data_IF_870904699091
#
_entry.id   IF_870904699091
#
_cell.length_a   1.000
_cell.length_b   1.000
_cell.length_c   1.000
_cell.angle_alpha   90.00
_cell.angle_beta   90.00
_cell.angle_gamma   90.00
#
_symmetry.space_group_name_H-M   'P 1'
#
loop_
_entity.id
_entity.type
_entity.pdbx_description
1 polymer ?
#
# COMPACT_ATOMS: atom_id res chain seq x y z
N UNK A 1 -6.47 19.17 -0.14
CA UNK A 1 -5.64 17.74 -0.07
C UNK A 1 -4.24 17.92 0.44
N UNK A 2 -4.05 17.17 1.17
CA UNK A 2 -2.25 17.47 1.54
C UNK A 2 -1.42 16.97 0.50
N UNK A 3 -0.46 17.62 0.08
CA UNK A 3 0.53 17.06 -1.25
C UNK A 3 1.37 15.75 -0.98
N UNK A 4 1.43 15.04 -1.70
CA UNK A 4 1.80 13.48 -1.64
C UNK A 4 3.14 13.58 -1.30
N UNK A 5 3.83 14.80 -1.42
CA UNK A 5 5.08 15.02 -0.72
C UNK A 5 4.96 15.41 0.74
N UNK A 6 3.42 15.74 1.60
CA UNK A 6 3.99 15.76 2.63
C UNK A 6 3.56 13.88 3.40
N UNK A 7 3.75 13.05 2.58
CA UNK A 7 3.86 12.00 3.17
C UNK A 7 5.78 11.53 3.21
N UNK A 8 5.87 11.29 4.47
CA UNK A 8 7.67 11.57 4.77
C UNK A 8 8.32 9.65 4.46
N UNK A 9 7.63 9.38 3.29
CA UNK A 9 8.36 8.21 2.69
C UNK A 9 9.44 8.31 2.41
N UNK A 10 9.93 9.69 2.12
CA UNK A 10 11.16 9.74 1.48
C UNK A 10 12.37 10.01 3.11
N UNK A 11 12.14 10.04 4.38
CA UNK A 11 12.50 9.59 5.43
C UNK A 11 13.09 8.19 5.36
N UNK A 12 14.77 8.07 5.23
CA UNK A 12 15.26 6.75 5.11
C UNK A 12 15.00 5.79 6.13
N UNK A 13 14.42 6.12 7.79
CA UNK A 13 14.02 5.12 7.97
C UNK A 13 12.23 4.73 8.51
N UNK A 14 11.92 5.25 7.71
CA UNK A 14 10.33 5.07 7.50
C UNK A 14 10.28 3.95 5.94
N UNK A 15 10.88 3.94 5.45
CA UNK A 15 10.65 2.54 3.90
C UNK A 15 11.56 1.14 4.81
N UNK A 16 12.59 1.48 5.50
CA UNK A 16 13.19 0.48 6.25
C UNK A 16 12.08 -0.16 7.49
N UNK A 17 11.96 0.68 7.96
CA UNK A 17 10.16 -0.06 9.33
C UNK A 17 9.13 -0.75 8.46
N UNK A 18 8.66 0.15 7.38
CA UNK A 18 8.10 -0.53 6.29
C UNK A 18 8.45 -1.96 6.00
N UNK A 19 9.55 -2.21 5.45
CA UNK A 19 9.39 -3.14 4.47
C UNK A 19 10.23 -4.64 6.35
N UNK A 20 10.97 -4.11 7.34
CA UNK A 20 10.60 -4.96 8.34
C UNK A 20 9.63 -4.98 8.99
N UNK A 21 8.65 -4.39 9.36
CA UNK A 21 7.65 -4.80 10.37
C UNK A 21 6.09 -4.92 9.54
N UNK A 22 5.55 -4.23 8.59
CA UNK A 22 4.68 -4.14 7.70
C UNK A 22 5.16 -4.76 6.49
N UNK A 23 5.59 -5.02 5.91
CA UNK A 23 5.49 -5.93 4.62
C UNK A 23 5.12 -7.21 4.30
N UNK A 24 6.02 -7.83 5.78
CA UNK A 24 5.42 -9.81 5.80
C UNK A 24 4.38 -9.78 6.33
N UNK A 25 4.16 -8.99 7.66
CA UNK A 25 2.64 -9.49 7.97
C UNK A 25 1.37 -8.86 7.37
N UNK A 26 1.60 -7.48 6.73
CA UNK A 26 0.26 -6.86 6.40
C UNK A 26 0.38 -6.72 4.71
N UNK A 27 1.53 -6.29 3.92
CA UNK A 27 1.24 -6.07 2.50
C UNK A 27 1.58 -7.66 1.52
N UNK A 28 2.25 -8.34 1.71
CA UNK A 28 2.52 -9.46 1.08
C UNK A 28 1.20 -10.66 0.87
N UNK A 29 0.60 -10.84 2.33
CA UNK A 29 -1.12 -11.40 2.30
C UNK A 29 -1.73 -10.80 0.94
N UNK A 30 -1.95 -9.48 1.13
CA UNK A 30 -2.62 -8.70 0.31
C UNK A 30 -2.14 -8.82 -1.15
N UNK A 31 -0.66 -8.64 -1.51
CA UNK A 31 -0.55 -9.00 -2.72
C UNK A 31 -0.61 -10.12 -3.11
N UNK A 32 -0.23 -10.92 -2.57
CA UNK A 32 -0.81 -12.33 -3.19
C UNK A 32 -2.30 -12.33 -3.36
N UNK A 33 -3.42 -11.81 -2.60
CA UNK A 33 -4.55 -11.71 -2.72
C UNK A 33 -5.34 -10.94 -3.89
N UNK A 34 -4.77 -10.04 -4.37
CA UNK A 34 -4.28 -8.85 -5.55
C UNK A 34 -3.80 -9.77 -6.70
N UNK A 35 -2.77 -10.27 -6.78
CA UNK A 35 -2.35 -11.08 -7.74
C UNK A 35 -3.28 -12.25 -8.23
N UNK A 36 -4.38 -13.14 -7.54
CA UNK A 36 -4.85 -14.05 -7.33
C UNK A 36 -6.16 -13.52 -8.20
N UNK A 37 -6.36 -12.18 -7.77
CA UNK A 37 -7.83 -11.19 -8.32
C UNK A 37 -7.16 -11.16 -9.54
N UNK A 38 -6.77 -10.79 -10.22
CA UNK A 38 -6.36 -10.14 -11.75
C UNK A 38 -6.20 -11.79 -12.21
N UNK A 39 -5.97 -12.88 -11.79
CA UNK A 39 -5.58 -14.08 -12.40
C UNK A 39 -4.42 -13.93 -13.04
N UNK A 40 -3.21 -13.56 -12.40
CA UNK A 40 -1.63 -13.39 -13.39
C UNK A 40 -1.75 -14.33 -14.26
N UNK A 41 -0.80 -14.34 -15.01
CA UNK A 41 -0.41 -15.69 -15.54
C UNK A 41 1.17 -15.60 -16.00
N UNK A 42 1.55 -16.71 -16.40
CA UNK A 42 2.99 -17.09 -17.15
C UNK A 42 3.10 -16.30 -18.23
N UNK A 43 4.16 -15.77 -18.42
CA UNK A 43 4.42 -14.65 -19.21
C UNK A 43 3.73 -13.25 -19.56
N UNK A 44 3.17 -12.91 -18.58
CA UNK A 44 2.68 -11.48 -18.96
C UNK A 44 3.04 -10.32 -18.52
N UNK A 45 3.37 -9.27 -19.07
CA UNK A 45 3.82 -8.34 -18.76
C UNK A 45 3.13 -7.18 -17.50
N UNK A 46 3.93 -7.05 -16.81
CA UNK A 46 2.68 -6.32 -15.55
C UNK A 46 3.34 -5.02 -15.10
N UNK A 47 2.80 -4.00 -14.74
CA UNK A 47 3.46 -2.21 -14.48
C UNK A 47 2.55 -2.79 -13.30
N UNK A 48 3.58 -2.66 -12.09
CA UNK A 48 3.42 -2.06 -10.50
C UNK A 48 3.21 -0.81 -10.05
N UNK A 49 2.33 -0.01 -9.98
CA UNK A 49 2.47 1.50 -9.70
C UNK A 49 2.15 1.39 -8.55
N UNK A 50 3.18 2.45 -7.78
CA UNK A 50 3.39 3.05 -6.70
C UNK A 50 4.06 1.06 -5.96
N UNK A 51 5.03 0.94 -6.39
CA UNK A 51 5.42 -0.42 -6.02
C UNK A 51 5.91 -0.45 -4.92
N UNK A 52 6.66 0.89 -3.93
CA UNK A 52 6.91 0.94 -2.61
C UNK A 52 8.58 0.21 -2.60
N UNK A 53 8.84 -1.15 -1.43
CA UNK A 53 9.68 -1.28 -1.79
C UNK A 53 9.96 -3.01 -2.52
N UNK A 54 8.91 -2.66 -3.27
CA UNK A 54 8.57 -4.10 -4.38
C UNK A 54 8.12 -5.07 -4.07
N UNK A 55 6.87 -5.11 -3.43
CA UNK A 55 6.15 -5.89 -2.65
C UNK A 55 5.67 -6.74 -3.86
N UNK A 56 4.63 -6.10 -4.37
CA UNK A 56 3.90 -7.01 -5.79
C UNK A 56 4.59 -6.73 -6.74
N UNK A 57 5.45 -6.28 -7.21
CA UNK A 57 6.17 -6.63 -8.22
C UNK A 57 6.97 -7.87 -7.95
N UNK A 58 7.69 -7.93 -6.92
CA UNK A 58 8.12 -9.37 -6.43
C UNK A 58 7.38 -10.52 -6.52
N UNK A 59 6.69 -10.35 -6.38
CA UNK A 59 5.56 -11.50 -6.39
C UNK A 59 4.86 -11.95 -7.37
N UNK A 60 4.11 -10.76 -8.38
CA UNK A 60 4.58 -10.99 -9.80
C UNK A 60 5.66 -11.44 -10.58
N UNK A 61 6.44 -11.24 -10.27
CA UNK A 61 8.09 -11.81 -11.39
C UNK A 61 7.82 -13.33 -10.91
N UNK A 62 7.93 -13.44 -9.98
CA UNK A 62 7.51 -15.26 -9.92
C UNK A 62 6.35 -16.05 -10.39
N UNK A 63 5.42 -15.07 -10.46
CA UNK A 63 4.07 -15.26 -11.68
C UNK A 63 4.14 -15.64 -12.60
N UNK A 64 4.57 -14.38 -13.35
CA UNK A 64 5.02 -14.37 -14.81
C UNK A 64 6.07 -15.54 -15.36
N UNK A 65 7.15 -15.37 -14.33
CA UNK A 65 8.19 -16.50 -14.86
C UNK A 65 9.08 -15.65 -15.94
N UNK A 66 10.37 -16.25 -16.01
CA UNK A 66 11.52 -15.84 -16.97
C UNK A 66 10.82 -15.37 -18.07
N UNK A 67 9.87 -15.77 -18.65
CA UNK A 67 9.26 -15.13 -19.95
C UNK A 67 8.21 -13.92 -19.88
N UNK A 68 7.98 -13.62 -18.69
CA UNK A 68 7.47 -12.50 -18.26
C UNK A 68 8.42 -11.46 -17.82
N UNK A 69 7.94 -9.93 -17.62
CA UNK A 69 8.41 -8.91 -17.39
C UNK A 69 7.47 -7.84 -16.36
N UNK A 70 8.20 -7.03 -15.64
CA UNK A 70 7.60 -6.24 -14.22
C UNK A 70 8.54 -4.78 -14.94
N UNK A 71 7.58 -3.57 -14.77
CA UNK A 71 8.03 -2.61 -14.99
C UNK A 71 7.33 -2.26 -13.42
N UNK A 72 7.78 -1.74 -12.47
CA UNK A 72 7.68 -1.14 -10.93
C UNK A 72 8.39 0.16 -11.21
N UNK A 73 6.77 1.20 -10.87
CA UNK A 73 7.36 2.69 -10.53
C UNK A 73 6.88 2.88 -9.42
N UNK A 74 7.76 3.74 -8.32
CA UNK A 74 7.55 4.53 -7.65
C UNK A 74 8.10 6.07 -7.59
N UNK A 75 7.43 6.99 -6.41
CA UNK A 75 7.72 8.55 -6.78
C UNK A 75 9.00 8.81 -5.50
N UNK A 76 9.34 7.76 -4.43
CA UNK A 76 9.94 7.73 -3.43
C UNK A 76 11.51 6.70 -3.61
N UNK A 77 12.60 7.86 -3.68
CA UNK A 77 13.56 6.92 -4.39
C UNK A 77 13.85 5.86 -3.11
N UNK A 78 13.94 6.31 -1.63
CA UNK A 78 14.17 5.64 -0.74
C UNK A 78 13.19 4.30 -0.45
N UNK A 79 12.46 4.15 -1.36
CA UNK A 79 11.31 3.08 -1.60
C UNK A 79 11.68 2.00 -2.34
N UNK A 80 12.33 2.56 -3.78
CA UNK A 80 13.02 2.00 -4.56
C UNK A 80 14.72 1.24 -4.37
N UNK A 81 15.39 2.43 -3.53
CA UNK A 81 16.73 1.82 -3.50
C UNK A 81 16.84 0.15 -2.92
N UNK A 82 15.47 0.58 -1.79
CA UNK A 82 15.11 -0.77 -0.83
C UNK A 82 14.72 -1.95 -1.91
N UNK A 83 13.94 -1.81 -2.59
CA UNK A 83 13.52 -2.89 -3.94
C UNK A 83 14.44 -3.54 -4.58
N UNK A 84 15.60 -2.73 -4.79
CA UNK A 84 16.38 -3.04 -5.68
C UNK A 84 17.68 -4.41 -5.15
N UNK A 85 17.73 -3.16 -3.33
CA UNK A 85 19.25 -3.93 -2.78
C UNK A 85 18.34 -5.38 -2.40
N UNK A 86 16.94 -5.80 -2.76
CA UNK A 86 16.33 -7.28 -2.81
C UNK A 86 16.74 -8.10 -3.93
N UNK A 87 17.79 -9.67 -3.79
CA UNK A 87 17.82 -10.52 -4.66
C UNK A 87 16.61 -10.87 -5.05
N UNK A 88 16.48 -10.84 -6.88
CA UNK A 88 15.61 -12.22 -7.41
C UNK A 88 15.49 -12.84 -7.21
N UNK A 89 14.17 -13.83 -7.07
CA UNK A 89 14.16 -14.99 -6.63
C UNK A 89 14.44 -16.02 -8.08
N UNK A 90 14.78 -17.05 -7.71
CA UNK A 90 15.04 -17.96 -8.86
C UNK A 90 13.93 -18.63 -9.84
N UNK A 91 13.88 -18.41 -10.91
CA UNK A 91 13.15 -18.45 -11.98
C UNK A 91 12.04 -17.61 -11.79
N UNK A 92 12.17 -16.30 -11.51
CA UNK A 92 11.55 -14.98 -11.59
C UNK A 92 11.69 -14.51 -13.10
N UNK A 93 10.88 -13.56 -13.54
CA UNK A 93 10.73 -12.06 -14.11
C UNK A 93 11.89 -11.24 -14.25
N UNK A 94 12.51 -10.41 -14.77
CA UNK A 94 13.18 -9.44 -14.66
C UNK A 94 12.00 -8.09 -14.13
N UNK A 95 12.77 -7.46 -12.87
CA UNK A 95 11.83 -6.59 -12.68
C UNK A 95 12.69 -5.14 -12.93
N UNK A 96 12.04 -3.94 -13.50
CA UNK A 96 12.72 -3.11 -13.92
C UNK A 96 12.56 -1.59 -12.87
N UNK A 97 13.07 -1.14 -12.24
CA UNK A 97 12.61 -0.55 -11.30
C UNK A 97 12.99 1.01 -11.62
N UNK A 98 11.82 2.15 -11.48
CA UNK A 98 12.12 3.13 -11.91
C UNK A 98 11.19 4.49 -11.38
N UNK A 99 11.94 5.95 -11.10
CA UNK A 99 11.60 6.79 -10.28
C UNK A 99 10.50 7.40 -10.51
N UNK A 100 9.10 7.34 -11.16
CA UNK A 100 8.05 7.97 -12.10
C UNK A 100 6.71 8.14 -10.98
N UNK A 101 6.14 9.24 -11.60
CA UNK A 101 5.15 9.69 -11.12
C UNK A 101 4.44 8.69 -11.95
N UNK A 102 2.92 8.14 -11.42
CA UNK A 102 1.75 7.71 -11.82
C UNK A 102 1.04 8.55 -13.00
N UNK A 103 1.35 9.65 -13.18
CA UNK A 103 0.50 10.74 -14.30
C UNK A 103 1.63 11.72 -14.61
N UNK A 104 2.09 12.04 -16.23
CA UNK A 104 1.93 11.00 -17.23
C UNK A 104 3.06 9.53 -16.67
N UNK A 105 2.45 8.13 -16.54
CA UNK A 105 3.19 6.69 -16.81
C UNK A 105 4.35 6.73 -18.07
N UNK A 106 5.27 6.36 -17.49
CA UNK A 106 6.49 6.48 -18.85
C UNK A 106 6.32 5.25 -19.73
N UNK A 107 5.12 4.81 -20.09
CA UNK A 107 5.24 4.02 -20.85
C UNK A 107 4.37 4.13 -22.02
N UNK A 108 4.59 3.61 -22.90
CA UNK A 108 3.77 3.39 -24.40
C UNK A 108 2.67 2.94 -24.54
N UNK A 109 1.40 3.64 -24.72
CA UNK A 109 -0.33 2.71 -25.13
C UNK A 109 0.03 1.56 -25.41
N UNK A 110 -0.50 0.82 -24.79
CA UNK A 110 -0.83 -1.02 -25.09
C UNK A 110 0.63 -1.57 -24.53
N UNK A 111 0.98 -1.26 -23.60
CA UNK A 111 2.40 -1.78 -23.16
C UNK A 111 2.31 -3.28 -22.16
N UNK A 112 1.14 -2.90 -21.86
CA UNK A 112 1.07 -4.48 -20.37
C UNK A 112 -0.43 -5.02 -20.66
N UNK A 113 0.02 -6.24 -20.11
CA UNK A 113 -1.19 -7.33 -20.15
C UNK A 113 -1.77 -6.96 -18.71
N UNK A 114 -1.06 -6.59 -17.71
CA UNK A 114 -1.68 -6.26 -16.37
C UNK A 114 -0.81 -4.84 -15.37
N UNK A 115 -1.67 -4.19 -14.92
CA UNK A 115 -1.33 -3.08 -14.34
C UNK A 115 -1.53 -3.14 -12.99
N UNK A 116 -0.74 -2.87 -12.16
CA UNK A 116 -1.10 -3.16 -10.21
C UNK A 116 -0.83 -2.10 -10.09
N UNK A 117 -2.04 -1.65 -8.95
CA UNK A 117 -1.44 -0.34 -7.52
C UNK A 117 -2.43 -0.96 -6.56
N UNK A 118 -1.39 -1.40 -5.53
CA UNK A 118 -1.81 -2.27 -4.11
C UNK A 118 -1.93 -0.58 -3.05
N UNK A 119 -2.38 -0.47 -2.63
CA UNK A 119 -1.96 0.26 -1.31
C UNK A 119 -1.63 2.36 -1.72
N UNK A 120 -1.92 2.41 -2.52
CA UNK A 120 -0.86 3.81 -3.74
C UNK A 120 -2.16 4.69 -4.16
N UNK A 121 -3.32 4.42 -4.50
CA UNK A 121 -4.09 5.24 -5.48
C UNK A 121 -4.95 6.43 -4.51
N UNK A 122 -5.05 5.78 -3.34
CA UNK A 122 -5.13 6.54 -2.34
C UNK A 122 -4.83 8.15 -1.94
N UNK A 123 -3.27 7.89 -2.61
CA UNK A 123 -2.40 8.78 -1.95
C UNK A 123 -2.13 9.85 -3.16
N UNK A 124 -2.93 9.55 -4.56
CA UNK A 124 -2.77 10.35 -5.91
C UNK A 124 -3.45 11.41 -5.88
N UNK A 125 -2.84 12.53 -6.38
CA UNK A 125 -3.25 13.82 -6.48
C UNK A 125 -4.64 13.63 -7.63
N UNK A 126 -4.08 13.19 -8.42
CA UNK A 126 -5.28 12.96 -9.55
C UNK A 126 -5.40 11.41 -9.75
N UNK A 127 -6.34 11.10 -8.80
CA UNK A 127 -6.89 9.83 -8.87
C UNK A 127 -7.51 9.29 -10.09
N UNK A 128 -8.27 10.14 -11.21
CA UNK A 128 -8.67 9.50 -12.22
C UNK A 128 -7.69 9.77 -13.19
N UNK A 129 -7.11 10.82 -12.99
CA UNK A 129 -5.97 10.83 -14.93
C UNK A 129 -4.83 9.64 -14.59
N UNK A 130 -4.46 9.43 -13.20
CA UNK A 130 -3.92 7.81 -13.17
C UNK A 130 -4.98 6.71 -13.30
N UNK A 131 -5.89 6.84 -13.48
CA UNK A 131 -6.62 5.62 -13.74
C UNK A 131 -6.75 5.57 -15.14
N UNK A 132 -6.96 6.88 -15.92
CA UNK A 132 -6.87 6.52 -17.38
C UNK A 132 -5.64 6.43 -18.00
N UNK A 133 -3.97 6.58 -17.28
CA UNK A 133 -3.06 6.56 -17.93
C UNK A 133 -2.97 4.79 -17.26
N UNK A 134 -3.50 4.46 -15.67
CA UNK A 134 -3.11 2.71 -16.22
C UNK A 134 -4.03 2.00 -17.37
N UNK A 135 -4.98 2.40 -17.65
CA UNK A 135 -6.40 2.29 -19.05
C UNK A 135 -5.26 2.52 -20.24
N UNK A 136 -4.66 3.34 -20.47
CA UNK A 136 -3.83 3.61 -21.42
C UNK A 136 -2.29 2.70 -21.87
N UNK A 137 -2.36 2.25 -21.08
CA UNK A 137 -1.02 1.49 -20.90
C UNK A 137 -0.79 0.26 -21.01
N UNK A 138 -2.57 -0.17 -20.70
CA UNK A 138 -2.70 -1.68 -20.67
C UNK A 138 -3.42 -2.36 -22.34
N UNK A 139 -3.03 -2.87 -22.74
CA UNK A 139 -3.46 -4.01 -24.36
C UNK A 139 -4.74 -3.95 -23.93
N UNK A 140 -6.02 -3.93 -25.22
CA UNK A 140 -7.16 -4.22 -25.57
C UNK A 140 -7.58 -5.02 -24.75
N UNK A 141 -7.13 -6.51 -23.90
CA UNK A 141 -7.64 -7.17 -22.87
C UNK A 141 -6.75 -6.93 -21.85
N UNK A 142 -6.14 -6.03 -21.98
CA UNK A 142 -5.51 -5.93 -20.53
C UNK A 142 -6.00 -5.59 -19.05
N UNK A 143 -6.16 -6.18 -18.16
CA UNK A 143 -6.36 -6.10 -16.98
C UNK A 143 -5.99 -5.26 -15.69
N UNK A 144 -6.52 -4.20 -14.94
CA UNK A 144 -6.14 -3.45 -13.83
C UNK A 144 -6.66 -4.59 -12.59
N UNK A 145 -5.64 -4.37 -11.43
CA UNK A 145 -5.97 -4.69 -10.05
C UNK A 145 -5.14 -3.53 -9.06
N UNK A 146 -7.14 -2.95 -8.61
CA UNK A 146 -6.45 -2.17 -7.75
C UNK A 146 -6.89 -2.90 -6.57
N UNK A 147 -6.31 -2.18 -5.17
CA UNK A 147 -6.49 -2.08 -3.47
C UNK A 147 -6.28 -0.91 -3.10
N UNK A 148 -7.65 -0.55 -2.25
CA UNK A 148 -7.41 0.47 -1.17
C UNK A 148 -8.05 0.32 0.65
N UNK A 149 -7.54 0.76 1.10
CA UNK A 149 -8.07 0.33 2.32
C UNK A 149 -9.18 1.07 2.95
N UNK A 150 -10.16 0.09 3.47
CA UNK A 150 -11.75 0.97 3.93
C UNK A 150 -11.26 1.78 4.48
N UNK A 151 -12.13 2.77 5.47
CA UNK A 151 -12.16 3.51 6.59
C UNK A 151 -11.71 3.02 7.97
N UNK A 152 -10.83 4.00 8.42
CA UNK A 152 -9.49 3.50 9.67
C UNK A 152 -10.41 2.81 10.37
N UNK A 153 -11.78 3.00 11.22
CA UNK A 153 -12.82 2.49 11.97
C UNK A 153 -12.49 0.67 11.56
N UNK A 154 -12.22 0.42 10.31
CA UNK A 154 -12.43 -1.08 10.75
C UNK A 154 -10.82 -1.54 9.98
N UNK A 155 -10.01 -0.81 10.49
CA UNK A 155 -9.12 -1.03 10.90
C UNK A 155 -8.19 -1.14 11.83
N UNK A 156 -8.49 -1.53 12.92
CA UNK A 156 -8.36 -1.83 14.17
C UNK A 156 -7.03 -1.20 14.90
N UNK A 157 -5.90 -1.94 14.33
CA UNK A 157 -4.82 -1.27 14.23
C UNK A 157 -4.20 0.18 14.92
N UNK A 158 -4.62 0.69 12.92
CA UNK A 158 -4.92 2.23 13.07
C UNK A 158 -5.97 3.17 13.91
N UNK A 159 -7.08 2.71 13.68
CA UNK A 159 -7.81 2.91 14.81
C UNK A 159 -7.22 3.17 16.28
N UNK A 160 -6.25 2.21 16.50
CA UNK A 160 -6.03 2.72 18.14
C UNK A 160 -4.52 3.67 18.05
N UNK A 161 -4.18 3.76 17.11
CA UNK A 161 -3.03 4.61 16.70
C UNK A 161 -3.22 6.02 16.85
N UNK A 162 -4.53 6.16 16.15
CA UNK A 162 -5.50 7.46 15.55
C UNK A 162 -5.68 7.85 17.22
N UNK A 163 -6.54 7.27 17.92
CA UNK A 163 -7.24 7.20 18.71
C UNK A 163 -5.71 7.90 20.15
N UNK A 164 -4.92 7.11 20.29
CA UNK A 164 -3.43 7.67 20.93
C UNK A 164 -3.21 8.81 20.32
N UNK A 165 -2.65 9.28 19.35
CA UNK A 165 -2.48 10.50 18.69
C UNK A 165 -3.28 11.36 18.68
N UNK A 166 -4.63 11.54 18.66
CA UNK A 166 -5.89 12.25 18.62
C UNK A 166 -5.69 12.82 20.30
N UNK A 167 -5.68 12.06 21.25
CA UNK A 167 -5.64 12.29 22.81
C UNK A 167 -3.87 12.83 23.20
N UNK A 168 -2.76 13.25 22.20
CA UNK A 168 -1.44 13.41 22.74
C UNK A 168 -1.13 14.31 22.32
N UNK A 169 -1.50 14.59 20.33
CA UNK A 169 -0.72 15.76 19.99
C UNK A 169 -1.61 16.34 19.12
N UNK A 170 -1.08 17.31 18.37
CA UNK A 170 -1.86 18.44 17.55
C UNK A 170 -2.61 17.83 16.30
N UNK A 171 -4.45 17.94 16.18
CA UNK A 171 -4.85 17.23 15.50
C UNK A 171 -4.44 16.91 13.99
N UNK A 172 -3.93 18.34 13.39
CA UNK A 172 -3.13 18.41 12.46
C UNK A 172 -1.81 17.19 12.37
N UNK A 173 -1.60 16.71 13.09
CA UNK A 173 -0.32 15.45 13.04
C UNK A 173 -0.91 14.49 13.16
N UNK A 174 -2.09 14.06 14.12
CA UNK A 174 -2.52 13.00 14.50
C UNK A 174 -3.27 12.55 13.21
N UNK A 175 -4.11 13.48 12.21
CA UNK A 175 -5.17 13.74 11.23
C UNK A 175 -4.06 13.11 10.09
N UNK A 176 -2.88 12.48 10.14
CA UNK A 176 -1.90 12.28 9.03
C UNK A 176 -2.02 10.91 8.82
N UNK A 177 -2.40 10.28 10.45
CA UNK A 177 -2.68 8.88 10.04
C UNK A 177 -3.30 8.09 9.22
N UNK A 178 -4.73 8.92 8.86
CA UNK A 178 -5.54 8.82 8.41
C UNK A 178 -5.25 8.91 6.58
N UNK A 179 -4.44 9.13 6.03
CA UNK A 179 -4.33 9.62 4.73
C UNK A 179 -4.20 7.32 4.12
N UNK A 180 -3.82 6.93 4.43
CA UNK A 180 -3.88 5.90 3.75
C UNK A 180 -5.60 5.09 3.48
N UNK A 181 -6.19 5.33 4.57
CA UNK A 181 -7.71 5.79 4.49
C UNK A 181 -8.85 6.56 3.66
N UNK A 182 -8.46 7.44 3.15
CA UNK A 182 -8.73 8.58 2.43
C UNK A 182 -9.98 8.05 1.30
N UNK A 183 -9.89 7.12 0.86
CA UNK A 183 -10.55 6.42 -0.05
C UNK A 183 -12.55 5.96 0.16
N UNK A 184 -13.22 6.77 -0.14
CA UNK A 184 -14.80 6.52 0.23
C UNK A 184 -15.35 5.68 0.56
N UNK A 185 -15.05 4.70 -0.44
CA UNK A 185 -16.28 3.21 -0.08
C UNK A 185 -15.88 2.68 -1.59
N UNK A 186 -15.89 1.40 -1.40
CA UNK A 186 -15.64 0.23 -2.56
C UNK A 186 -16.99 0.96 -4.19
N UNK A 187 -17.76 1.55 -3.87
CA UNK A 187 -18.25 1.79 -4.40
C UNK A 187 -18.27 2.70 -5.49
N UNK A 188 -16.80 4.11 -4.99
CA UNK A 188 -16.93 4.96 -5.32
C UNK A 188 -15.23 4.88 -6.61
N UNK A 189 -14.93 4.02 -5.74
CA UNK A 189 -13.67 3.24 -6.36
C UNK A 189 -13.99 2.33 -7.69
N UNK A 190 -15.11 1.97 -7.67
CA UNK A 190 -15.90 1.30 -9.16
C UNK A 190 -16.53 1.86 -9.79
N UNK A 191 -16.66 3.55 -9.47
CA UNK A 191 -17.16 4.36 -10.25
C UNK A 191 -16.00 5.41 -10.88
N UNK A 192 -14.58 5.41 -9.88
CA UNK A 192 -13.91 5.99 -10.61
C UNK A 192 -13.46 4.93 -11.81
N UNK A 193 -13.08 4.00 -11.54
CA UNK A 193 -12.78 3.30 -12.42
C UNK A 193 -13.51 3.11 -13.81
N UNK A 194 -14.89 2.97 -13.48
CA UNK A 194 -15.55 2.91 -14.49
C UNK A 194 -15.40 4.64 -15.56
N UNK A 195 -15.45 6.04 -14.68
CA UNK A 195 -15.35 7.37 -15.50
C UNK A 195 -13.67 6.70 -16.16
N UNK A 196 -13.01 6.26 -15.70
CA UNK A 196 -11.66 6.05 -16.71
C UNK A 196 -11.59 5.35 -17.28
N UNK A 197 -12.56 4.52 -18.19
CA UNK A 197 -13.64 3.95 -19.15
C UNK A 197 -12.83 2.41 -18.61
N UNK A 198 -12.65 2.12 -17.32
CA UNK A 198 -12.62 0.24 -17.39
C UNK A 198 -14.03 0.08 -17.61
N UNK A 199 -13.95 -1.74 -18.22
CA UNK A 199 -15.31 -2.56 -17.93
C UNK A 199 -15.14 -3.64 -17.34
N UNK A 200 -16.04 -4.34 -16.88
CA UNK A 200 -16.23 -5.50 -16.48
C UNK A 200 -16.16 -5.62 -14.61
N UNK A 201 -16.12 -4.36 -13.94
CA UNK A 201 -15.47 -3.69 -13.34
C UNK A 201 -16.12 -4.82 -11.65
N UNK A 202 -15.48 -5.66 -10.84
CA UNK A 202 -15.39 -6.79 -9.77
C UNK A 202 -14.88 -5.87 -8.79
N UNK A 203 -16.07 -5.63 -7.91
CA UNK A 203 -15.63 -5.18 -6.36
C UNK A 203 -15.29 -6.34 -5.70
N UNK A 204 -14.50 -6.19 -4.84
CA UNK A 204 -14.47 -7.47 -3.44
C UNK A 204 -13.90 -6.37 -2.61
N UNK A 205 -14.70 -6.90 -1.57
CA UNK A 205 -14.32 -6.87 -0.12
C UNK A 205 -13.53 -7.62 0.78
N UNK A 206 -12.44 -7.31 1.15
CA UNK A 206 -11.87 -8.44 2.31
C UNK A 206 -11.26 -8.26 3.09
N UNK A 207 -11.27 -8.70 4.37
CA UNK A 207 -10.63 -9.06 5.27
C UNK A 207 -9.40 -10.14 5.97
N UNK A 208 -8.60 -9.60 6.34
CA UNK A 208 -7.01 -10.61 6.65
C UNK A 208 -6.92 -10.21 7.61
N UNK A 209 -6.70 -11.21 8.86
CA UNK A 209 -5.70 -11.19 10.40
C UNK A 209 -3.96 -10.97 10.14
N UNK A 210 -3.64 -9.62 11.00
CA UNK A 210 -2.65 -9.31 11.08
C UNK A 210 -2.66 -9.93 12.25
N UNK A 211 -1.39 -10.72 12.78
CA UNK A 211 -1.19 -11.01 13.75
C UNK A 211 0.29 -10.83 14.08
N UNK A 212 0.24 -9.97 15.72
CA UNK A 212 1.66 -9.61 15.71
C UNK A 212 1.75 -10.43 17.18
N UNK A 213 3.34 -11.52 16.78
CA UNK A 213 3.33 -12.59 17.83
C UNK A 213 3.89 -12.22 19.18
N UNK A 214 4.75 -10.80 19.03
CA UNK A 214 5.36 -10.62 20.62
C UNK A 214 4.00 -9.80 21.05
N UNK A 215 2.70 -9.40 20.78
CA UNK A 215 2.37 -8.49 21.61
C UNK A 215 2.23 -7.12 20.83
N UNK A 216 1.69 -6.34 22.45
CA UNK A 216 1.55 -4.99 22.22
C UNK A 216 2.66 -4.07 22.01
N UNK A 217 4.19 -4.62 22.11
CA UNK A 217 5.30 -4.33 22.01
C UNK A 217 5.39 -3.71 20.56
N UNK A 218 5.19 -5.35 20.07
CA UNK A 218 5.67 -5.18 18.69
C UNK A 218 4.67 -4.65 17.68
N UNK A 219 3.50 -4.24 17.97
CA UNK A 219 2.44 -3.50 17.57
C UNK A 219 2.85 -2.20 17.54
N UNK A 220 3.57 -1.21 18.73
CA UNK A 220 4.18 -0.76 18.79
C UNK A 220 5.41 0.08 17.72
N UNK A 221 6.03 -1.29 17.94
CA UNK A 221 7.22 -1.02 17.05
C UNK A 221 6.85 -1.17 15.35
N UNK A 222 5.64 -1.64 14.46
CA UNK A 222 4.92 -1.31 13.12
C UNK A 222 4.82 0.28 13.06
N UNK A 223 4.42 0.84 14.00
CA UNK A 223 4.02 2.31 14.20
C UNK A 223 5.40 3.23 13.85
N UNK A 224 6.63 2.75 13.37
CA UNK A 224 7.28 3.27 12.96
C UNK A 224 7.41 3.22 11.17
N UNK A 225 6.98 2.04 10.84
CA UNK A 225 6.81 2.07 9.28
C UNK A 225 5.30 3.12 8.64
N UNK A 226 4.73 3.95 9.73
CA UNK A 226 3.72 4.62 9.28
C UNK A 226 4.29 6.63 8.94
N UNK A 227 3.43 7.23 8.47
CA UNK A 227 3.75 8.45 7.17
C UNK A 227 4.28 9.24 8.12
N UNK A 228 3.02 9.25 9.66
CA UNK A 228 2.96 9.89 10.53
C UNK A 228 4.60 9.69 11.91
N UNK A 229 5.49 8.80 11.66
CA UNK A 229 5.65 8.85 12.76
C UNK A 229 7.57 9.56 12.76
N UNK A 230 7.78 10.38 11.44
CA UNK A 230 8.74 10.85 11.41
C UNK A 230 8.30 12.42 12.68
N UNK A 231 7.29 12.68 12.12
CA UNK A 231 6.64 13.85 12.77
C UNK A 231 6.38 14.02 14.25
N UNK A 232 6.42 12.44 14.60
CA UNK A 232 6.27 12.01 16.06
C UNK A 232 7.89 12.21 16.45
N UNK A 233 8.70 12.05 16.00
CA UNK A 233 10.03 11.85 16.47
C UNK A 233 10.63 12.82 16.56
N UNK A 234 10.37 14.06 16.25
CA UNK A 234 10.88 15.64 16.14
C UNK A 234 9.82 16.19 17.97
N UNK A 235 8.27 15.35 18.03
CA UNK A 235 8.59 16.26 19.63
C UNK A 235 8.94 15.81 20.85
N UNK A 236 8.87 16.85 21.58
CA UNK A 236 9.51 16.58 23.00
C UNK A 236 9.42 15.37 23.68
N UNK A 237 10.10 14.76 24.37
CA UNK A 237 10.56 13.47 24.96
C UNK A 237 9.36 13.05 25.29
N UNK A 238 8.70 14.08 26.64
CA UNK A 238 7.73 13.80 26.83
C UNK A 238 6.39 13.75 26.89
N UNK A 239 6.27 14.09 25.63
CA UNK A 239 5.07 14.12 24.46
C UNK A 239 4.98 12.86 23.95
N UNK A 240 6.50 12.45 23.70
CA UNK A 240 6.48 10.85 22.66
C UNK A 240 6.27 9.82 24.01
N UNK A 241 6.83 9.95 25.03
CA UNK A 241 6.32 9.55 25.84
C UNK A 241 5.05 9.03 26.51
N UNK A 242 4.41 10.19 26.90
CA UNK A 242 2.97 10.15 26.92
C UNK A 242 2.03 9.35 25.65
N UNK A 243 2.64 9.56 24.08
CA UNK A 243 2.12 9.07 23.11
C UNK A 243 2.05 7.75 23.19
N UNK A 244 3.44 7.28 23.19
CA UNK A 244 3.16 5.79 23.30
C UNK A 244 3.13 4.83 24.47
N UNK A 245 2.81 4.90 25.76
CA UNK A 245 2.09 4.83 26.83
C UNK A 245 0.65 4.94 26.17
N UNK A 246 -0.08 5.84 25.84
CA UNK A 246 -1.57 5.45 25.42
C UNK A 246 -1.38 4.59 24.19
N UNK A 247 -0.91 4.28 23.49
CA UNK A 247 -0.82 3.92 22.35
C UNK A 247 -0.79 2.58 22.38
N UNK A 248 0.16 2.27 23.58
CA UNK A 248 0.16 0.60 24.22
C UNK A 248 -1.09 0.58 25.41
N UNK A 249 -2.39 1.24 25.88
CA UNK A 249 -3.64 0.95 26.41
C UNK A 249 -4.42 0.87 25.41
N UNK A 250 -4.43 1.28 24.31
CA UNK A 250 -5.60 1.29 23.19
C UNK A 250 -5.22 0.07 22.79
N UNK A 251 -3.82 -0.39 22.16
CA UNK A 251 -3.34 -1.61 21.51
C UNK A 251 -3.58 -2.78 22.13
N UNK A 252 -3.72 -2.83 23.55
CA UNK A 252 -3.90 -3.71 24.93
C UNK A 252 -5.48 -4.55 24.29
N UNK A 253 -6.65 -3.65 23.63
CA UNK A 253 -7.47 -3.64 23.46
C UNK A 253 -7.44 -5.01 22.26
N UNK A 254 -6.98 -5.03 21.47
CA UNK A 254 -7.12 -6.38 20.91
C UNK A 254 -5.87 -7.30 20.77
N UNK A 255 -5.73 -7.55 22.31
CA UNK A 255 -4.64 -8.88 22.68
C UNK A 255 -5.60 -9.78 22.74
N UNK A 256 -5.47 -10.64 22.29
CA UNK A 256 -5.81 -12.43 22.01
C UNK A 256 -4.88 -13.41 22.42
N UNK A 257 -4.80 -14.07 23.52
CA UNK A 257 -3.83 -14.98 23.98
C UNK A 257 -2.28 -14.52 24.17
N UNK A 258 -2.46 -13.10 24.58
CA UNK A 258 -0.85 -12.38 24.48
C UNK A 258 -0.48 -11.91 23.02
N UNK A 259 -1.26 -12.28 21.59
CA UNK A 259 -0.88 -11.91 20.71
C UNK A 259 -1.41 -10.56 20.35
N UNK A 260 -1.40 -8.98 19.88
CA UNK A 260 -2.15 -8.38 19.25
C UNK A 260 -2.62 -9.16 17.90
N UNK A 261 -3.81 -9.15 17.59
CA UNK A 261 -4.33 -9.62 16.47
C UNK A 261 -5.74 -8.48 15.83
N UNK A 262 -5.25 -7.83 14.43
CA UNK A 262 -6.07 -6.96 13.98
C UNK A 262 -6.41 -7.27 13.14
N UNK A 263 -7.77 -7.06 12.48
CA UNK A 263 -8.38 -7.04 11.03
C UNK A 263 -7.70 -6.13 10.42
N UNK A 264 -7.46 -6.81 9.06
CA UNK A 264 -7.50 -5.47 7.86
C UNK A 264 -8.21 -5.63 6.84
N UNK A 265 -9.22 -4.85 6.85
CA UNK A 265 -10.00 -4.40 5.48
C UNK A 265 -9.73 -3.59 3.97
N UNK A 266 -9.78 -4.12 2.93
CA UNK A 266 -9.63 -3.87 1.90
C UNK A 266 -10.65 -3.52 0.77
N UNK A 267 -10.96 -2.40 0.12
CA UNK A 267 -11.48 -3.01 -1.30
C UNK A 267 -10.44 -3.47 -2.28
N UNK A 268 -10.55 -4.18 -3.50
CA UNK A 268 -10.27 -4.11 -4.65
C UNK A 268 -11.20 -3.99 -5.74
N UNK A 269 -10.39 -4.00 -6.61
CA UNK A 269 -11.58 -3.87 -7.80
C UNK A 269 -10.30 -4.69 -8.96
N UNK A 270 -11.07 -5.22 -10.02
CA UNK A 270 -10.56 -6.20 -10.89
C UNK A 270 -11.28 -5.49 -12.12
N UNK A 271 -10.59 -4.80 -13.21
CA UNK A 271 -11.26 -4.40 -14.43
C UNK A 271 -10.53 -4.48 -15.80
N UNK A 272 -11.19 -4.74 -17.13
CA UNK A 272 -10.74 -4.71 -18.22
C UNK A 272 -10.67 -3.24 -18.62
N UNK A 273 -9.35 -2.89 -19.64
CA UNK A 273 -9.35 -1.54 -20.10
C UNK A 273 -10.39 -1.72 -21.57
#
# INVERSE_FOLDING_TARGET
MPDATQFQFNVPSVPQAYDEFLRPRLFEPWATLLLDAVALRAGESVLDIATGPGTVARLAAVRVGPQGRVLAIDIAQPMLDIAKAKALLPGSADIDYQLSSATPLPSPSAAFDVALCQQGLQFFPDRIGALREMRRVLKPDGRVGIAVWVEIERNPLYAAYHAALRATVPTQLADLITAPFSWPSGSSLKSAAAEAGFRAIHLLTRSLPMVLEAGVEQAVQTFAGTPVAPGVAELPREVQNTLFARMRQELTKLVKDGRVVADWTSNIIVGQA
#
